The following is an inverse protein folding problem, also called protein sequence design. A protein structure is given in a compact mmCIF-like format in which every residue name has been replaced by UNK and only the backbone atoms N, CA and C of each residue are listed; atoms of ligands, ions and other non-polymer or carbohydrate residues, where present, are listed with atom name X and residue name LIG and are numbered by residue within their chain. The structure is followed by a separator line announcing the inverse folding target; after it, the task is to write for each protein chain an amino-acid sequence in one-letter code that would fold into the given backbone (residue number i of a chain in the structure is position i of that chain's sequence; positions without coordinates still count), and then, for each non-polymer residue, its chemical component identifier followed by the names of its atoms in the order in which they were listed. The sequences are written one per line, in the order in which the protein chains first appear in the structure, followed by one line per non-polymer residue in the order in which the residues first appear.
data_IF_042002827393
#
_entry.id   IF_042002827393
#
_cell.length_a   1.000
_cell.length_b   1.000
_cell.length_c   1.000
_cell.angle_alpha   90.00
_cell.angle_beta   90.00
_cell.angle_gamma   90.00
#
_symmetry.space_group_name_H-M   'P 1'
#
loop_
_entity.id
_entity.type
_entity.pdbx_description
1 polymer ?
#
# COMPACT_ATOMS: atom_id res chain seq x y z
N UNK A 1 -16.61 -3.13 10.92
CA UNK A 1 -15.59 -3.95 10.15
C UNK A 1 -14.15 -3.99 11.53
N UNK A 2 -13.82 -5.39 11.80
CA UNK A 2 -12.66 -5.25 12.75
C UNK A 2 -10.95 -5.45 11.79
N UNK A 3 -10.78 -4.63 11.50
CA UNK A 3 -9.21 -5.11 10.64
C UNK A 3 -8.53 -6.28 10.92
N UNK A 4 -8.10 -6.74 9.81
CA UNK A 4 -7.76 -8.00 9.76
C UNK A 4 -6.40 -8.15 9.94
N UNK A 5 -6.18 -7.06 10.55
CA UNK A 5 -4.36 -7.11 10.51
C UNK A 5 -3.67 -6.24 11.67
N UNK A 6 -4.46 -5.93 12.39
CA UNK A 6 -4.73 -5.26 13.53
C UNK A 6 -3.31 -4.29 14.06
N UNK A 7 -3.11 -6.23 14.78
CA UNK A 7 -1.50 -6.38 15.74
C UNK A 7 -0.31 -6.03 14.45
N UNK A 8 -0.37 -6.34 13.74
CA UNK A 8 0.63 -6.30 12.66
C UNK A 8 0.91 -4.50 12.00
N UNK A 9 2.28 -4.13 11.34
CA UNK A 9 2.29 -2.77 11.07
C UNK A 9 3.00 -3.58 9.44
N UNK A 10 2.90 -2.64 8.52
CA UNK A 10 3.31 -2.29 6.98
C UNK A 10 4.84 -1.86 7.49
N UNK A 11 5.50 -2.74 6.75
CA UNK A 11 6.79 -1.95 6.72
C UNK A 11 7.29 -1.02 5.41
N UNK A 12 6.86 -1.66 3.94
CA UNK A 12 7.23 -0.99 3.13
C UNK A 12 5.65 -1.93 1.93
N UNK A 13 5.32 -0.92 1.01
CA UNK A 13 4.36 -1.70 0.24
C UNK A 13 4.77 -0.87 -1.08
N UNK A 14 4.55 -2.21 -2.19
CA UNK A 14 4.67 -1.93 -3.77
C UNK A 14 3.49 -1.82 -4.50
N UNK A 15 3.24 -0.70 -5.49
CA UNK A 15 2.08 -0.79 -6.25
C UNK A 15 2.75 -0.70 -7.69
N UNK A 16 3.00 -1.84 -8.35
CA UNK A 16 2.91 -2.01 -9.75
C UNK A 16 2.02 -2.22 -10.96
N UNK A 17 1.94 -1.69 -12.06
CA UNK A 17 1.20 -1.78 -13.09
C UNK A 17 1.79 -3.00 -13.99
N UNK A 18 1.41 -4.24 -14.24
CA UNK A 18 2.35 -5.16 -14.50
C UNK A 18 2.12 -5.25 -15.92
N UNK A 19 0.79 -4.59 -16.35
CA UNK A 19 0.26 -4.65 -18.15
C UNK A 19 -0.30 -3.50 -18.43
N UNK A 20 -0.19 -2.64 -19.41
CA UNK A 20 -1.50 -1.21 -19.55
C UNK A 20 -2.48 -1.52 -20.45
N UNK A 21 -2.85 -3.13 -19.66
CA UNK A 21 -4.25 -3.59 -20.02
C UNK A 21 -4.70 -4.28 -18.63
N UNK A 22 -3.80 -4.62 -17.92
CA UNK A 22 -4.54 -4.74 -16.19
C UNK A 22 -4.52 -3.55 -15.48
N UNK A 23 -5.01 -3.45 -14.21
CA UNK A 23 -5.02 -2.64 -13.32
C UNK A 23 -4.18 -2.70 -12.35
N UNK A 24 -4.50 -1.61 -11.12
CA UNK A 24 -2.53 -1.55 -10.57
C UNK A 24 -2.74 -3.38 -9.66
N UNK A 25 -1.74 -3.86 -9.06
CA UNK A 25 -1.38 -4.42 -8.33
C UNK A 25 -0.54 -4.25 -6.94
N UNK A 26 -0.42 -4.49 -6.12
CA UNK A 26 0.20 -4.12 -4.62
C UNK A 26 0.50 -5.84 -4.10
N UNK A 27 1.76 -4.85 -3.28
CA UNK A 27 2.76 -5.98 -2.69
C UNK A 27 2.92 -5.21 -1.11
N UNK A 28 2.26 -5.62 0.18
CA UNK A 28 2.12 -5.08 1.45
C UNK A 28 3.35 -6.05 2.40
N UNK A 29 4.43 -5.86 2.51
CA UNK A 29 5.92 -6.21 3.39
C UNK A 29 5.44 -5.74 4.81
N UNK A 30 5.30 -6.77 5.41
CA UNK A 30 5.05 -6.77 6.99
C UNK A 30 6.27 -6.86 7.84
N UNK A 31 6.22 -6.05 9.32
CA UNK A 31 7.04 -6.21 9.93
C UNK A 31 7.80 -7.63 10.45
N UNK A 32 6.75 -8.09 10.12
CA UNK A 32 6.68 -9.75 10.92
C UNK A 32 7.33 -10.53 9.77
N UNK A 33 7.64 -9.97 8.21
CA UNK A 33 7.79 -11.23 7.58
C UNK A 33 7.04 -11.21 6.56
N UNK A 34 5.66 -11.14 6.87
CA UNK A 34 4.47 -11.62 6.07
C UNK A 34 4.76 -10.24 4.80
N UNK A 35 3.69 -11.41 3.92
CA UNK A 35 3.27 -10.20 2.39
C UNK A 35 1.89 -10.89 2.31
N UNK A 36 1.36 -9.59 1.98
CA UNK A 36 -0.12 -9.53 1.40
C UNK A 36 -0.05 -8.76 0.30
N UNK A 37 -0.28 -9.48 -1.13
CA UNK A 37 -0.30 -8.89 -2.12
C UNK A 37 -1.71 -9.60 -3.04
N UNK A 38 -1.91 -8.52 -3.91
CA UNK A 38 -3.69 -8.78 -4.68
C UNK A 38 -3.96 -7.58 -5.51
N UNK A 39 -4.39 -7.18 -6.35
CA UNK A 39 -5.51 -6.44 -6.82
C UNK A 39 -5.72 -5.41 -6.15
N UNK A 40 -6.01 -3.83 -6.85
CA UNK A 40 -6.74 -3.03 -6.13
C UNK A 40 -7.75 -3.06 -7.22
N UNK A 41 -9.07 -3.57 -6.92
CA UNK A 41 -10.47 -3.52 -7.37
C UNK A 41 -10.59 -2.46 -8.31
N UNK A 42 -10.65 -1.22 -7.76
CA UNK A 42 -11.38 -0.10 -8.26
C UNK A 42 -10.17 0.47 -8.91
N UNK A 43 -9.18 -0.30 -9.70
CA UNK A 43 -8.19 0.48 -10.57
C UNK A 43 -8.35 -0.09 -11.78
N UNK A 44 -8.55 0.81 -12.73
CA UNK A 44 -8.65 0.60 -14.14
C UNK A 44 -7.61 0.54 -14.83
N UNK A 45 -7.04 0.30 -16.24
CA UNK A 45 -5.61 0.29 -16.77
C UNK A 45 -5.22 1.94 -17.49
N UNK A 46 -6.02 2.82 -17.32
CA UNK A 46 -5.84 3.96 -17.03
C UNK A 46 -5.86 5.24 -15.76
N UNK A 47 -5.61 4.27 -14.69
CA UNK A 47 -5.81 5.07 -13.29
C UNK A 47 -4.06 5.14 -13.28
N UNK A 48 -4.15 6.27 -13.21
CA UNK A 48 -2.88 7.17 -12.87
C UNK A 48 -2.39 6.55 -11.11
N UNK A 49 -1.09 6.64 -11.03
CA UNK A 49 -0.27 6.46 -9.42
C UNK A 49 -1.08 7.33 -8.56
N UNK A 50 -0.90 8.56 -8.76
CA UNK A 50 -2.09 9.24 -7.60
C UNK A 50 -3.21 8.49 -6.91
N UNK A 51 -3.69 8.10 -7.65
CA UNK A 51 -5.20 7.36 -7.56
C UNK A 51 -5.20 6.09 -7.17
N UNK A 52 -3.97 5.36 -7.91
CA UNK A 52 -4.07 3.87 -7.12
C UNK A 52 -3.22 3.72 -5.52
N UNK A 53 -2.22 5.30 -5.53
CA UNK A 53 -1.70 5.34 -4.42
C UNK A 53 -3.06 5.79 -3.13
N UNK A 54 -4.04 6.44 -3.24
CA UNK A 54 -5.28 6.78 -2.61
C UNK A 54 -6.34 5.71 -2.40
N UNK A 55 -6.57 4.72 -3.67
CA UNK A 55 -7.09 3.52 -3.09
C UNK A 55 -6.01 2.59 -1.94
N UNK A 56 -4.82 2.66 -2.57
CA UNK A 56 -4.19 2.12 -1.44
C UNK A 56 -4.43 2.49 -0.08
N UNK A 57 -4.50 3.56 0.14
CA UNK A 57 -4.02 4.02 1.69
C UNK A 57 -5.74 3.93 2.34
N UNK A 58 -6.50 4.16 1.59
CA UNK A 58 -7.91 3.10 2.21
C UNK A 58 -7.64 1.74 2.25
N UNK A 59 -7.31 1.26 1.39
CA UNK A 59 -7.21 0.05 1.63
C UNK A 59 -6.56 -0.52 2.95
N UNK A 60 -4.99 0.23 3.41
CA UNK A 60 -4.37 -0.08 4.41
C UNK A 60 -5.31 0.41 5.78
N UNK A 61 -5.85 1.13 5.43
CA UNK A 61 -6.83 1.44 6.58
C UNK A 61 -7.98 0.65 6.67
N UNK A 62 -8.48 -0.29 5.96
CA UNK A 62 -9.42 -1.19 6.25
C UNK A 62 -8.46 -2.57 7.08
N UNK A 63 -7.38 -2.76 6.33
CA UNK A 63 -6.44 -4.23 7.02
C UNK A 63 -6.16 -3.91 8.37
N UNK A 64 -5.27 -2.60 8.48
CA UNK A 64 -4.51 -2.51 9.54
C UNK A 64 -5.53 -1.34 10.92
N UNK A 65 -6.67 -0.85 10.31
CA UNK A 65 -7.49 -0.09 11.32
C UNK A 65 -6.72 1.51 11.81
N UNK A 66 -5.77 1.80 10.97
CA UNK A 66 -5.04 2.93 11.31
C UNK A 66 -4.64 3.71 10.23
N UNK A 67 -4.44 4.89 9.24
CA UNK A 67 -4.03 4.97 8.81
C UNK A 67 -2.31 4.90 8.78
N UNK A 68 -1.38 4.77 7.59
CA UNK A 68 0.10 4.41 7.78
C UNK A 68 0.17 5.68 6.86
N UNK A 69 1.58 6.61 7.75
CA UNK A 69 2.28 7.33 6.60
C UNK A 69 3.43 6.44 5.90
N UNK A 70 3.45 6.93 4.32
CA UNK A 70 4.10 6.60 3.01
C UNK A 70 4.88 7.66 2.55
N UNK A 71 5.89 7.02 2.52
CA UNK A 71 6.86 8.32 1.55
C UNK A 71 7.07 7.40 0.27
N UNK A 72 6.99 7.92 -0.88
CA UNK A 72 6.92 6.81 -2.11
C UNK A 72 7.89 7.35 -2.63
N UNK A 73 8.08 6.56 -3.51
CA UNK A 73 9.28 6.78 -4.66
C UNK A 73 9.22 5.53 -6.05
N UNK A 74 8.97 6.48 -7.17
CA UNK A 74 9.53 5.08 -8.45
C UNK A 74 10.66 4.80 -8.50
N UNK A 75 10.83 3.31 -8.06
CA UNK A 75 12.08 2.74 -7.96
C UNK A 75 12.33 1.71 -9.79
N UNK A 76 11.29 1.52 -10.41
CA UNK A 76 11.33 1.16 -11.98
C UNK A 76 9.88 2.09 -12.96
N UNK A 77 9.75 2.20 -14.05
CA UNK A 77 8.93 2.27 -15.04
C UNK A 77 7.29 1.67 -14.17
N UNK A 78 6.43 2.29 -13.43
CA UNK A 78 5.25 1.08 -13.28
C UNK A 78 5.74 1.07 -12.33
N UNK A 79 6.44 1.28 -11.21
CA UNK A 79 6.52 0.22 -10.40
C UNK A 79 6.71 1.36 -9.20
N UNK A 80 6.35 1.30 -8.09
CA UNK A 80 6.77 2.81 -6.50
C UNK A 80 5.96 1.64 -5.38
N UNK A 81 7.83 2.11 -4.72
CA UNK A 81 7.65 1.81 -3.58
C UNK A 81 7.39 2.74 -2.77
N UNK A 82 6.52 2.59 -1.44
CA UNK A 82 6.26 3.83 -0.51
C UNK A 82 6.71 2.93 1.00
N UNK A 83 7.75 3.08 1.43
CA UNK A 83 8.08 3.19 2.88
C UNK A 83 7.16 3.54 3.76
N UNK A 84 6.97 2.79 4.82
CA UNK A 84 6.82 3.68 5.98
C UNK A 84 7.25 4.20 7.04
N UNK A 85 6.59 5.37 6.95
CA UNK A 85 7.42 5.94 7.78
C UNK A 85 6.33 5.81 9.78
N UNK A 86 7.20 5.14 10.42
CA UNK A 86 7.25 5.13 12.16
C UNK A 86 6.46 6.39 11.98
N UNK A 87 5.45 6.60 12.44
CA UNK A 87 5.03 7.93 13.19
C UNK A 87 5.78 8.05 14.31
N UNK A 88 6.16 9.40 14.84
CA UNK A 88 7.29 9.94 15.86
C UNK A 88 6.29 9.38 16.78
N UNK A 89 6.47 8.21 17.80
CA UNK A 89 5.65 7.75 18.89
C UNK A 89 5.99 9.18 19.92
N UNK A 90 4.92 10.17 19.61
CA UNK A 90 4.63 11.00 20.62
C UNK A 90 5.07 10.82 22.20
N UNK A 91 5.92 11.11 22.97
CA UNK A 91 6.00 10.31 24.50
C UNK A 91 4.53 11.15 25.04
N UNK A 92 3.85 10.56 25.74
CA UNK A 92 2.89 11.24 26.23
C UNK A 92 3.52 11.88 27.58
#
# INVERSE_FOLDING_TARGET
MRPLLADQAPRSIVLYHPKPTEGWRYAVYMKAGDILDGRLLDSTPSTSFEEARTQMERKLMEFFGRSTTLVWKETSSGWWTGEAVDAPSVPA
#
